data_IF_155584676727
#
_entry.id   IF_155584676727
#
_cell.length_a   1.000
_cell.length_b   1.000
_cell.length_c   1.000
_cell.angle_alpha   90.00
_cell.angle_beta   90.00
_cell.angle_gamma   90.00
#
_symmetry.space_group_name_H-M   'P 1'
#
loop_
_entity.id
_entity.type
_entity.pdbx_description
1 polymer ?
2 non-polymer ?
3 non-polymer ?
4 non-polymer ?
5 water ?
#
# COMPACT_ATOMS: atom_id res chain seq x y z
N UNK A 1 -8.45 -12.05 12.60
CA UNK A 1 -8.57 -13.39 13.14
C UNK A 1 -9.55 -14.19 12.32
N UNK A 2 -10.80 -14.35 12.77
CA UNK A 2 -11.87 -14.95 11.96
C UNK A 2 -12.15 -14.21 10.65
N UNK A 3 -12.18 -12.88 10.72
CA UNK A 3 -12.22 -12.05 9.53
C UNK A 3 -11.00 -12.22 8.62
N UNK A 4 -9.76 -12.10 9.12
CA UNK A 4 -8.57 -12.31 8.29
C UNK A 4 -8.47 -13.70 7.73
N UNK A 5 -8.90 -14.68 8.52
CA UNK A 5 -8.92 -16.07 8.12
C UNK A 5 -9.87 -16.30 6.97
N UNK A 6 -11.02 -15.60 6.96
CA UNK A 6 -11.97 -15.76 5.88
C UNK A 6 -11.50 -15.06 4.61
N UNK A 7 -10.87 -13.89 4.75
CA UNK A 7 -10.39 -13.12 3.62
C UNK A 7 -9.16 -13.73 2.98
N UNK A 8 -8.11 -14.02 3.74
CA UNK A 8 -6.88 -14.61 3.23
C UNK A 8 -6.92 -16.12 3.10
N UNK A 9 -7.51 -16.84 4.05
CA UNK A 9 -7.52 -18.30 4.02
C UNK A 9 -6.10 -18.85 4.01
N UNK A 10 -5.91 -19.84 3.14
CA UNK A 10 -4.58 -20.41 2.94
C UNK A 10 -3.96 -19.95 1.64
N UNK A 11 -4.44 -18.81 1.10
CA UNK A 11 -3.95 -18.25 -0.17
C UNK A 11 -2.53 -17.75 -0.07
N UNK A 12 -1.79 -17.92 -1.16
CA UNK A 12 -0.40 -17.54 -1.19
C UNK A 12 -0.29 -16.19 -1.88
N UNK A 13 0.21 -15.20 -1.15
CA UNK A 13 0.39 -13.88 -1.76
C UNK A 13 1.51 -13.05 -1.21
N UNK A 14 2.18 -12.36 -2.12
CA UNK A 14 3.33 -11.51 -1.83
C UNK A 14 2.90 -10.09 -2.15
N UNK A 15 2.89 -9.26 -1.10
CA UNK A 15 2.27 -7.96 -1.16
C UNK A 15 3.25 -6.93 -0.66
N UNK A 16 3.32 -5.79 -1.35
CA UNK A 16 4.00 -4.60 -0.84
C UNK A 16 2.96 -3.61 -0.34
N UNK A 17 3.20 -3.03 0.83
CA UNK A 17 2.36 -1.95 1.33
C UNK A 17 3.25 -0.73 1.51
N UNK A 18 3.10 0.26 0.63
CA UNK A 18 3.98 1.44 0.64
C UNK A 18 3.17 2.72 0.75
N UNK A 19 3.90 3.80 1.00
CA UNK A 19 3.30 5.12 1.06
C UNK A 19 4.29 6.05 1.73
N UNK A 20 4.09 7.36 1.63
CA UNK A 20 4.91 8.31 2.36
C UNK A 20 4.79 8.06 3.85
N UNK A 21 5.76 8.61 4.57
CA UNK A 21 5.74 8.60 6.03
C UNK A 21 4.48 9.32 6.47
N UNK A 22 3.89 8.78 7.54
CA UNK A 22 2.69 9.34 8.13
C UNK A 22 1.40 9.03 7.36
N UNK A 23 1.46 8.22 6.27
CA UNK A 23 0.25 7.90 5.50
C UNK A 23 -0.74 7.06 6.30
N UNK A 24 -0.25 6.23 7.24
CA UNK A 24 -1.09 5.42 8.09
C UNK A 24 -0.70 3.94 8.04
N UNK A 25 0.48 3.53 7.56
CA UNK A 25 0.81 2.11 7.41
C UNK A 25 0.88 1.31 8.71
N UNK A 26 1.62 1.82 9.69
CA UNK A 26 1.72 1.18 11.00
C UNK A 26 0.32 0.99 11.62
N UNK A 27 -0.56 1.99 11.56
CA UNK A 27 -1.92 1.96 12.13
C UNK A 27 -2.76 0.88 11.48
N UNK A 28 -2.67 0.77 10.15
CA UNK A 28 -3.39 -0.29 9.44
C UNK A 28 -3.00 -1.66 9.99
N UNK A 29 -1.69 -1.91 10.15
CA UNK A 29 -1.26 -3.20 10.67
C UNK A 29 -1.72 -3.44 12.10
N UNK A 30 -1.62 -2.44 12.99
CA UNK A 30 -2.13 -2.59 14.35
C UNK A 30 -3.61 -2.88 14.46
N UNK A 31 -4.38 -2.27 13.56
CA UNK A 31 -5.82 -2.45 13.53
C UNK A 31 -6.18 -3.84 13.09
N UNK A 32 -5.46 -4.43 12.14
CA UNK A 32 -5.74 -5.80 11.77
C UNK A 32 -5.18 -6.83 12.77
N UNK A 33 -4.56 -6.38 13.89
CA UNK A 33 -3.96 -7.20 14.94
C UNK A 33 -2.65 -7.84 14.47
N UNK A 34 -2.06 -7.35 13.38
CA UNK A 34 -0.77 -7.84 12.90
C UNK A 34 0.33 -7.08 13.63
N UNK A 35 0.41 -7.39 14.93
CA UNK A 35 1.27 -6.68 15.85
C UNK A 35 2.75 -7.02 15.77
N UNK A 36 3.11 -8.26 15.39
CA UNK A 36 4.51 -8.61 15.30
C UNK A 36 5.05 -8.46 13.89
N UNK A 37 6.34 -8.12 13.79
CA UNK A 37 7.00 -8.02 12.50
C UNK A 37 8.49 -8.22 12.62
N UNK A 38 9.14 -8.30 11.45
CA UNK A 38 10.58 -8.43 11.39
C UNK A 38 11.12 -7.25 10.63
N UNK A 39 12.07 -6.55 11.26
CA UNK A 39 12.74 -5.39 10.69
C UNK A 39 14.04 -5.79 10.01
N UNK A 40 14.22 -5.31 8.78
CA UNK A 40 15.51 -5.39 8.09
C UNK A 40 15.95 -3.97 7.78
N UNK A 41 17.25 -3.68 7.83
CA UNK A 41 17.78 -2.36 7.53
C UNK A 41 18.83 -2.52 6.44
N UNK A 42 18.48 -2.52 5.15
CA UNK A 42 19.45 -2.78 4.08
C UNK A 42 20.48 -1.67 3.92
N UNK A 43 20.18 -0.46 4.39
CA UNK A 43 21.15 0.63 4.47
C UNK A 43 20.64 1.58 5.54
N UNK A 44 21.52 2.32 6.22
CA UNK A 44 21.13 3.23 7.30
C UNK A 44 20.03 4.19 6.90
N UNK A 45 18.93 4.15 7.67
CA UNK A 45 17.81 5.03 7.43
C UNK A 45 16.73 4.40 6.56
N UNK A 46 16.98 3.25 5.94
CA UNK A 46 15.96 2.57 5.18
C UNK A 46 15.49 1.35 5.95
N UNK A 47 14.33 1.48 6.61
CA UNK A 47 13.75 0.40 7.41
C UNK A 47 12.62 -0.36 6.74
N UNK A 48 12.73 -1.68 6.66
CA UNK A 48 11.71 -2.52 6.06
C UNK A 48 11.07 -3.39 7.10
N UNK A 49 9.74 -3.39 7.17
CA UNK A 49 9.04 -4.32 8.06
C UNK A 49 8.45 -5.44 7.26
N UNK A 50 8.65 -6.69 7.69
CA UNK A 50 8.06 -7.83 7.01
C UNK A 50 7.11 -8.51 7.96
N UNK A 51 5.87 -8.71 7.51
CA UNK A 51 4.88 -9.43 8.29
C UNK A 51 4.45 -10.68 7.55
N UNK A 52 4.51 -11.84 8.22
CA UNK A 52 3.92 -13.05 7.70
C UNK A 52 2.58 -13.33 8.35
N UNK A 53 1.61 -13.77 7.55
CA UNK A 53 0.37 -14.33 8.07
C UNK A 53 0.06 -15.57 7.23
N UNK A 54 0.28 -16.76 7.79
CA UNK A 54 0.09 -18.00 7.06
C UNK A 54 0.92 -18.02 5.78
N UNK A 55 0.28 -18.05 4.58
CA UNK A 55 0.98 -18.06 3.29
C UNK A 55 1.03 -16.69 2.62
N UNK A 56 0.72 -15.66 3.42
CA UNK A 56 0.82 -14.26 3.02
C UNK A 56 2.07 -13.63 3.60
N UNK A 57 2.76 -12.82 2.78
CA UNK A 57 3.85 -11.98 3.25
C UNK A 57 3.72 -10.52 2.81
N UNK A 58 3.75 -9.58 3.77
CA UNK A 58 3.82 -8.17 3.47
C UNK A 58 5.24 -7.68 3.69
N UNK A 59 5.73 -6.85 2.76
CA UNK A 59 6.89 -5.98 3.01
C UNK A 59 6.39 -4.55 3.01
N UNK A 60 6.85 -3.74 3.96
CA UNK A 60 6.35 -2.40 4.18
C UNK A 60 7.52 -1.43 4.37
N UNK A 61 7.45 -0.27 3.70
CA UNK A 61 8.45 0.78 3.90
C UNK A 61 7.90 2.11 3.42
N UNK A 62 8.48 3.19 3.96
CA UNK A 62 8.15 4.54 3.54
C UNK A 62 8.79 4.85 2.21
N UNK A 63 8.01 5.42 1.30
CA UNK A 63 8.62 6.03 0.14
C UNK A 63 8.89 7.52 0.41
N UNK A 64 9.36 8.27 -0.57
CA UNK A 64 9.64 9.68 -0.38
C UNK A 64 11.04 9.88 0.14
N UNK A 65 11.89 8.86 0.24
CA UNK A 65 13.23 9.07 0.79
C UNK A 65 14.22 9.66 -0.22
N UNK A 66 15.51 9.68 0.14
CA UNK A 66 16.57 10.05 -0.77
C UNK A 66 16.63 9.17 -2.00
N UNK A 67 16.84 9.86 -3.12
CA UNK A 67 16.98 9.24 -4.42
C UNK A 67 17.98 8.09 -4.47
N UNK A 68 19.05 8.17 -3.70
CA UNK A 68 20.08 7.16 -3.71
C UNK A 68 19.62 5.80 -3.16
N UNK A 69 18.50 5.73 -2.44
CA UNK A 69 18.05 4.45 -1.91
C UNK A 69 17.10 3.77 -2.88
N UNK A 70 16.68 4.48 -3.95
CA UNK A 70 15.72 3.90 -4.89
C UNK A 70 16.21 2.61 -5.53
N UNK A 71 17.48 2.37 -5.87
CA UNK A 71 17.95 1.08 -6.42
C UNK A 71 17.68 -0.09 -5.49
N UNK A 72 17.79 0.16 -4.18
CA UNK A 72 17.53 -0.88 -3.19
C UNK A 72 16.08 -1.33 -3.11
N UNK A 73 15.13 -0.51 -3.56
CA UNK A 73 13.72 -0.87 -3.49
C UNK A 73 13.34 -2.05 -4.36
N UNK A 74 13.99 -2.14 -5.53
CA UNK A 74 13.69 -3.21 -6.45
C UNK A 74 14.10 -4.63 -6.05
N UNK A 75 14.85 -4.75 -4.95
CA UNK A 75 15.16 -6.05 -4.37
C UNK A 75 13.89 -6.69 -3.84
N UNK A 76 12.81 -5.93 -3.67
CA UNK A 76 11.58 -6.43 -3.10
C UNK A 76 10.50 -6.63 -4.17
N UNK A 77 10.83 -6.44 -5.45
CA UNK A 77 9.80 -6.49 -6.48
C UNK A 77 9.46 -7.85 -7.05
N UNK A 78 10.46 -8.74 -7.22
CA UNK A 78 10.23 -10.04 -7.85
C UNK A 78 9.21 -10.90 -7.14
N UNK A 79 8.19 -11.30 -7.90
CA UNK A 79 7.10 -12.12 -7.37
C UNK A 79 5.98 -11.35 -6.68
N UNK A 80 6.12 -10.03 -6.54
CA UNK A 80 5.08 -9.21 -5.96
C UNK A 80 3.87 -9.11 -6.88
N UNK A 81 2.75 -9.57 -6.33
CA UNK A 81 1.47 -9.64 -6.98
C UNK A 81 0.47 -8.54 -6.64
N UNK A 82 0.65 -7.88 -5.51
CA UNK A 82 -0.27 -6.84 -5.10
C UNK A 82 0.53 -5.72 -4.47
N UNK A 83 0.21 -4.52 -4.92
CA UNK A 83 0.68 -3.29 -4.30
C UNK A 83 -0.49 -2.60 -3.60
N UNK A 84 -0.29 -2.33 -2.32
CA UNK A 84 -1.18 -1.47 -1.54
C UNK A 84 -0.44 -0.16 -1.32
N UNK A 85 -1.04 0.94 -1.80
CA UNK A 85 -0.42 2.22 -1.69
C UNK A 85 -1.36 3.04 -0.80
N UNK A 86 -0.81 3.49 0.34
CA UNK A 86 -1.58 4.21 1.34
C UNK A 86 -1.28 5.69 1.19
N UNK A 87 -2.34 6.49 1.12
CA UNK A 87 -2.24 7.93 0.90
C UNK A 87 -2.95 8.66 2.01
N UNK A 88 -2.35 9.71 2.56
CA UNK A 88 -3.03 10.59 3.52
C UNK A 88 -3.83 11.59 2.68
N UNK A 89 -5.15 11.48 2.70
CA UNK A 89 -5.97 12.39 1.91
C UNK A 89 -6.08 13.80 2.49
N UNK A 90 -5.69 14.00 3.76
CA UNK A 90 -5.65 15.34 4.32
C UNK A 90 -4.38 16.06 3.99
N UNK A 91 -3.34 15.41 3.42
CA UNK A 91 -2.11 16.13 3.15
C UNK A 91 -2.00 16.52 1.68
N UNK A 92 -2.69 17.61 1.37
CA UNK A 92 -2.83 18.08 0.00
C UNK A 92 -1.53 18.52 -0.66
N UNK A 93 -0.59 18.98 0.17
CA UNK A 93 0.70 19.43 -0.31
C UNK A 93 1.65 18.33 -0.77
N UNK A 94 1.44 17.09 -0.33
CA UNK A 94 2.30 15.99 -0.74
C UNK A 94 1.62 14.99 -1.69
N UNK A 95 0.40 15.27 -2.18
CA UNK A 95 -0.26 14.39 -3.13
C UNK A 95 0.47 14.25 -4.47
N UNK A 96 1.10 15.33 -4.95
CA UNK A 96 1.88 15.24 -6.16
C UNK A 96 3.16 14.43 -5.96
N UNK A 97 3.79 14.45 -4.79
CA UNK A 97 4.94 13.61 -4.52
C UNK A 97 4.50 12.14 -4.41
N UNK A 98 3.34 11.87 -3.81
CA UNK A 98 2.79 10.53 -3.72
C UNK A 98 2.50 10.01 -5.13
N UNK A 99 1.98 10.83 -6.05
CA UNK A 99 1.76 10.46 -7.46
C UNK A 99 3.04 10.02 -8.16
N UNK A 100 4.08 10.86 -8.12
CA UNK A 100 5.39 10.53 -8.68
C UNK A 100 6.04 9.29 -8.07
N UNK A 101 5.95 9.09 -6.74
CA UNK A 101 6.45 7.84 -6.16
C UNK A 101 5.71 6.61 -6.68
N UNK A 102 4.37 6.67 -6.74
CA UNK A 102 3.59 5.55 -7.24
C UNK A 102 3.97 5.14 -8.67
N UNK A 103 4.09 6.11 -9.56
CA UNK A 103 4.34 5.81 -10.96
C UNK A 103 5.76 5.33 -11.15
N UNK A 104 6.69 5.83 -10.33
CA UNK A 104 8.03 5.28 -10.29
C UNK A 104 8.02 3.81 -9.95
N UNK A 105 7.21 3.36 -8.97
CA UNK A 105 7.17 1.94 -8.58
C UNK A 105 6.55 1.04 -9.64
N UNK A 106 5.34 1.36 -10.13
CA UNK A 106 4.64 0.53 -11.09
C UNK A 106 5.23 0.55 -12.51
N UNK A 107 6.14 1.50 -12.82
CA UNK A 107 6.83 1.52 -14.09
C UNK A 107 8.06 0.67 -14.12
N UNK A 108 8.53 0.21 -12.96
CA UNK A 108 9.59 -0.78 -12.96
C UNK A 108 9.16 -2.03 -13.72
N UNK A 109 10.15 -2.54 -14.44
CA UNK A 109 10.07 -3.76 -15.23
C UNK A 109 9.40 -4.92 -14.55
N UNK A 110 9.77 -5.12 -13.29
CA UNK A 110 9.35 -6.24 -12.46
C UNK A 110 8.01 -6.00 -11.77
N UNK A 111 7.41 -4.80 -11.95
CA UNK A 111 6.12 -4.48 -11.35
C UNK A 111 5.00 -4.36 -12.38
N UNK A 112 5.25 -4.80 -13.62
CA UNK A 112 4.30 -4.65 -14.71
C UNK A 112 2.96 -5.34 -14.48
N UNK A 113 2.88 -6.42 -13.70
CA UNK A 113 1.61 -7.08 -13.49
C UNK A 113 0.97 -7.02 -12.10
N UNK A 114 1.49 -6.22 -11.16
CA UNK A 114 0.84 -6.12 -9.84
C UNK A 114 -0.41 -5.26 -9.99
N UNK A 115 -1.51 -5.71 -9.40
CA UNK A 115 -2.71 -4.88 -9.27
C UNK A 115 -2.49 -3.85 -8.15
N UNK A 116 -3.21 -2.73 -8.20
CA UNK A 116 -2.99 -1.64 -7.26
C UNK A 116 -4.23 -1.37 -6.41
N UNK A 117 -4.14 -1.59 -5.09
CA UNK A 117 -5.13 -1.11 -4.12
C UNK A 117 -4.63 0.23 -3.57
N UNK A 118 -5.39 1.32 -3.66
CA UNK A 118 -5.09 2.55 -2.93
C UNK A 118 -5.92 2.59 -1.65
N UNK A 119 -5.30 2.74 -0.48
CA UNK A 119 -6.05 3.18 0.69
C UNK A 119 -6.09 4.70 0.70
N UNK A 120 -7.25 5.32 0.40
CA UNK A 120 -7.41 6.79 0.49
C UNK A 120 -7.74 7.08 1.97
N UNK A 121 -6.67 7.23 2.74
CA UNK A 121 -6.77 7.18 4.18
C UNK A 121 -7.03 8.55 4.79
N UNK A 122 -7.53 8.55 6.04
CA UNK A 122 -7.82 9.75 6.84
C UNK A 122 -8.99 10.54 6.30
N UNK A 123 -10.02 9.82 5.79
CA UNK A 123 -11.26 10.41 5.32
C UNK A 123 -12.01 11.19 6.38
N UNK A 124 -11.70 10.95 7.65
CA UNK A 124 -12.32 11.64 8.78
C UNK A 124 -11.74 13.04 9.01
N UNK A 125 -10.58 13.36 8.43
CA UNK A 125 -9.95 14.65 8.66
C UNK A 125 -10.48 15.82 7.82
N UNK A 126 -10.44 17.06 8.34
CA UNK A 126 -10.95 18.28 7.70
C UNK A 126 -10.43 18.45 6.30
N UNK A 127 -11.43 18.55 5.41
CA UNK A 127 -11.20 18.75 3.99
C UNK A 127 -10.29 17.69 3.34
N UNK A 128 -10.40 16.43 3.77
CA UNK A 128 -9.69 15.33 3.10
C UNK A 128 -10.24 15.17 1.68
N UNK A 129 -9.34 14.91 0.74
CA UNK A 129 -9.68 14.54 -0.61
C UNK A 129 -10.43 13.22 -0.64
N UNK A 130 -11.48 13.24 -1.45
CA UNK A 130 -12.38 12.11 -1.61
C UNK A 130 -11.79 11.09 -2.58
N UNK A 131 -12.22 9.81 -2.56
CA UNK A 131 -11.74 8.77 -3.47
C UNK A 131 -11.68 9.20 -4.94
N UNK A 132 -12.72 9.90 -5.40
CA UNK A 132 -12.81 10.28 -6.80
C UNK A 132 -11.84 11.35 -7.20
N UNK A 133 -11.50 12.28 -6.32
CA UNK A 133 -10.44 13.20 -6.65
C UNK A 133 -9.06 12.57 -6.53
N UNK A 134 -8.87 11.63 -5.61
CA UNK A 134 -7.63 10.84 -5.51
C UNK A 134 -7.36 10.05 -6.80
N UNK A 135 -8.37 9.46 -7.41
CA UNK A 135 -8.22 8.80 -8.71
C UNK A 135 -7.59 9.69 -9.75
N UNK A 136 -7.98 10.96 -9.77
CA UNK A 136 -7.49 11.89 -10.76
C UNK A 136 -6.13 12.43 -10.35
N UNK A 137 -5.99 12.77 -9.06
CA UNK A 137 -4.77 13.35 -8.55
C UNK A 137 -3.61 12.38 -8.60
N UNK A 138 -3.84 11.07 -8.45
CA UNK A 138 -2.76 10.10 -8.50
C UNK A 138 -2.54 9.65 -9.93
N UNK A 139 -3.25 10.21 -10.93
CA UNK A 139 -3.06 9.85 -12.33
C UNK A 139 -3.55 8.44 -12.67
N UNK A 140 -4.50 7.89 -11.91
CA UNK A 140 -4.95 6.52 -12.11
C UNK A 140 -5.88 6.38 -13.30
N UNK A 141 -6.67 7.44 -13.54
CA UNK A 141 -7.61 7.54 -14.65
C UNK A 141 -6.95 7.28 -15.99
N UNK A 142 -5.66 7.60 -16.13
CA UNK A 142 -4.90 7.38 -17.35
C UNK A 142 -4.19 6.01 -17.37
N UNK A 143 -4.26 5.19 -16.32
CA UNK A 143 -3.66 3.86 -16.33
C UNK A 143 -4.69 2.88 -16.90
N UNK A 144 -4.49 2.53 -18.18
CA UNK A 144 -5.36 1.60 -18.90
C UNK A 144 -4.78 0.19 -18.98
N UNK A 145 -3.56 -0.01 -18.48
CA UNK A 145 -2.85 -1.26 -18.66
C UNK A 145 -3.08 -2.27 -17.55
N UNK A 146 -3.69 -1.86 -16.42
CA UNK A 146 -3.89 -2.80 -15.32
C UNK A 146 -5.07 -2.46 -14.43
N UNK A 147 -5.44 -3.42 -13.59
CA UNK A 147 -6.54 -3.29 -12.66
C UNK A 147 -6.16 -2.56 -11.39
N UNK A 148 -6.97 -1.58 -10.99
CA UNK A 148 -6.71 -0.76 -9.79
C UNK A 148 -7.99 -0.38 -9.07
N UNK A 149 -7.99 -0.01 -7.78
CA UNK A 149 -9.19 0.38 -7.05
C UNK A 149 -8.80 1.30 -5.90
N UNK A 150 -9.62 2.32 -5.64
CA UNK A 150 -9.43 3.23 -4.52
C UNK A 150 -10.49 2.98 -3.45
N UNK A 151 -10.01 2.58 -2.26
CA UNK A 151 -10.83 2.31 -1.11
C UNK A 151 -10.66 3.44 -0.10
N UNK A 152 -11.71 4.22 0.20
CA UNK A 152 -11.71 5.19 1.29
C UNK A 152 -11.52 4.44 2.58
N UNK A 153 -10.70 4.99 3.46
CA UNK A 153 -10.48 4.37 4.76
C UNK A 153 -10.24 5.41 5.85
N UNK A 154 -10.48 4.90 7.08
CA UNK A 154 -10.17 5.57 8.33
C UNK A 154 -9.50 4.53 9.21
N UNK A 155 -8.18 4.48 9.12
CA UNK A 155 -7.42 3.38 9.70
C UNK A 155 -7.52 3.36 11.22
N UNK A 156 -7.67 4.53 11.84
CA UNK A 156 -7.82 4.62 13.28
C UNK A 156 -9.05 3.94 13.83
N UNK A 157 -10.14 3.95 13.08
CA UNK A 157 -11.36 3.29 13.53
C UNK A 157 -11.60 1.99 12.79
N UNK A 158 -10.73 1.63 11.83
CA UNK A 158 -10.86 0.38 11.10
C UNK A 158 -11.77 0.45 9.88
N UNK A 159 -12.35 1.58 9.50
CA UNK A 159 -13.27 1.62 8.37
C UNK A 159 -12.55 1.47 7.04
N UNK A 160 -13.13 0.64 6.15
CA UNK A 160 -12.66 0.41 4.79
C UNK A 160 -11.52 -0.60 4.68
N UNK A 161 -10.90 -1.05 5.78
CA UNK A 161 -9.74 -1.93 5.68
C UNK A 161 -10.06 -3.33 5.17
N UNK A 162 -11.02 -4.01 5.82
CA UNK A 162 -11.47 -5.32 5.36
C UNK A 162 -12.07 -5.28 3.95
N UNK A 163 -12.77 -4.21 3.57
CA UNK A 163 -13.31 -4.04 2.23
C UNK A 163 -12.21 -3.95 1.16
N UNK A 164 -11.15 -3.19 1.48
CA UNK A 164 -10.01 -3.04 0.60
C UNK A 164 -9.28 -4.36 0.42
N UNK A 165 -9.07 -5.08 1.53
CA UNK A 165 -8.36 -6.35 1.44
C UNK A 165 -9.18 -7.43 0.72
N UNK A 166 -10.52 -7.31 0.73
CA UNK A 166 -11.39 -8.25 0.05
C UNK A 166 -11.27 -7.96 -1.44
N UNK A 167 -11.15 -6.68 -1.84
CA UNK A 167 -10.90 -6.38 -3.26
C UNK A 167 -9.58 -7.01 -3.69
N UNK A 168 -8.51 -6.87 -2.90
CA UNK A 168 -7.19 -7.32 -3.32
C UNK A 168 -7.12 -8.84 -3.50
N UNK A 169 -7.64 -9.58 -2.53
CA UNK A 169 -7.67 -11.02 -2.58
C UNK A 169 -8.56 -11.57 -3.67
N UNK A 170 -9.71 -10.93 -3.97
CA UNK A 170 -10.59 -11.34 -5.06
C UNK A 170 -10.06 -11.01 -6.43
N UNK A 171 -9.06 -10.13 -6.54
CA UNK A 171 -8.62 -9.69 -7.85
C UNK A 171 -7.19 -10.09 -8.14
N UNK A 172 -6.42 -10.62 -7.18
CA UNK A 172 -5.03 -10.96 -7.48
C UNK A 172 -4.88 -12.24 -8.31
N UNK A 173 -3.80 -12.40 -9.07
CA UNK A 173 -3.59 -13.60 -9.87
C UNK A 173 -2.22 -14.24 -9.72
X LIG B 1 3.10 5.50 8.81
X LIG B 1 2.73 5.33 7.39
X LIG B 1 3.31 4.20 9.48
X LIG B 1 4.22 6.44 8.99
X LIG B 1 1.85 6.16 9.53
X LIG B 1 1.24 5.87 10.99
X LIG B 1 0.54 4.59 10.99
X LIG B 1 2.32 6.09 11.98
X LIG B 1 0.17 7.05 11.13
X LIG B 1 0.63 8.40 11.15
X LIG B 1 -0.27 9.28 11.97
X LIG B 1 -1.54 9.41 11.29
X LIG B 1 -0.58 8.70 13.34
X LIG B 1 -0.69 9.83 14.21
X LIG B 1 -1.92 7.99 13.06
X LIG B 1 -2.73 7.82 14.21
X LIG B 1 -2.59 8.95 12.12
X LIG B 1 -3.62 8.28 11.33
X LIG B 1 -3.53 7.13 10.58
X LIG B 1 -4.67 6.75 10.07
X LIG B 1 -5.52 7.79 10.38
X LIG B 1 -6.88 7.99 9.99
X LIG B 1 -7.52 7.34 9.18
X LIG B 1 -7.43 9.09 10.60
X LIG B 1 -6.71 10.00 11.37
X LIG B 1 -7.42 10.98 11.93
X LIG B 1 -5.40 9.89 11.65
X LIG B 1 -4.90 8.74 11.15
X LIG C 1 -16.25 7.01 8.51
X LIG C 1 -14.80 7.22 8.75
X LIG C 1 -16.61 8.13 7.63
X LIG C 1 -13.83 6.66 7.31
X LIG D 1 5.74 3.39 9.00
#
# INVERSE_FOLDING_TARGET
>A
GKVLSKIFGNKEMRILMLGLDAAGKTTILYKLKLGQSVTTIPTVGFNVETVTYKNVKFNVWDVGGQDKIRPLWRHYYTGTQGLIFVVDCADRDRIDEARQELHRIINDREMRDAIILIFANKQDLPDAMKPHEIQEKLGLTRIRDRNWYVQPSCATSGDGLYEGLTWLTSNYKS
>B hetero
1 GDP PB O1B O2B O3B O3A PA O1A O2A O5' C5' C4' O4' C3' O3' C2' O2' C1' N9 C8 N7 C5 C6 O6 N1 C2 N2 N3 C4
>C hetero
1 BME C1 C2 O1 S2
>D hetero
1 NH4 N
#
